data_IF_839246318386
#
_entry.id   IF_839246318386
#
_cell.length_a   1.000
_cell.length_b   1.000
_cell.length_c   1.000
_cell.angle_alpha   90.00
_cell.angle_beta   90.00
_cell.angle_gamma   90.00
#
_symmetry.space_group_name_H-M   'P 1'
#
loop_
_entity.id
_entity.type
_entity.pdbx_description
1 polymer ?
#
# COMPACT_ATOMS: atom_id res chain seq x y z
N UNK A 1 15.63 -1.72 -12.97
CA UNK A 1 14.43 -2.24 -12.73
C UNK A 1 13.41 -2.47 -13.39
N UNK A 2 12.64 -3.62 -12.94
CA UNK A 2 11.96 -4.39 -13.28
C UNK A 2 10.72 -4.16 -13.39
N UNK A 3 9.49 -4.08 -13.96
CA UNK A 3 8.40 -2.94 -13.66
C UNK A 3 7.30 -4.25 -13.25
N UNK A 4 6.15 -4.14 -12.03
CA UNK A 4 5.39 -5.09 -12.00
C UNK A 4 4.34 -4.54 -12.60
N UNK A 5 3.85 -5.69 -13.04
CA UNK A 5 2.64 -5.56 -13.73
C UNK A 5 1.12 -6.28 -12.98
N UNK A 6 0.31 -5.04 -12.99
CA UNK A 6 -0.66 -5.48 -12.65
C UNK A 6 -2.09 -4.92 -13.58
N UNK A 7 -3.11 -5.88 -14.34
CA UNK A 7 -3.66 -5.98 -15.17
C UNK A 7 -2.90 -5.27 -16.31
N UNK A 8 -3.47 -3.76 -16.20
CA UNK A 8 -3.24 -3.01 -17.19
C UNK A 8 -2.42 -1.76 -16.59
N UNK A 9 -1.89 -1.63 -15.41
CA UNK A 9 -1.16 -0.89 -14.75
C UNK A 9 0.38 -1.62 -14.62
N UNK A 10 1.39 -0.93 -15.38
CA UNK A 10 2.86 -1.28 -15.30
C UNK A 10 3.36 -0.43 -13.82
N UNK A 11 3.70 -0.45 -12.61
CA UNK A 11 4.22 -0.02 -11.70
C UNK A 11 5.72 0.02 -11.91
N UNK A 12 6.49 0.98 -11.71
CA UNK A 12 7.79 1.21 -11.71
C UNK A 12 8.26 1.50 -13.39
N UNK A 13 7.16 2.16 -14.40
CA UNK A 13 7.75 2.13 -15.62
C UNK A 13 6.60 3.66 -15.98
N UNK A 14 7.51 4.36 -16.57
CA UNK A 14 7.11 5.95 -16.71
C UNK A 14 6.21 6.74 -15.63
N UNK A 15 5.78 7.69 -15.44
CA UNK A 15 5.51 8.14 -14.01
C UNK A 15 4.96 7.62 -12.81
N UNK A 16 5.18 7.97 -11.19
CA UNK A 16 4.65 6.93 -10.17
C UNK A 16 2.92 6.83 -10.67
N UNK A 17 2.36 5.90 -9.84
CA UNK A 17 1.39 5.29 -9.67
C UNK A 17 0.63 5.88 -8.65
N UNK A 18 -1.04 6.45 -9.29
CA UNK A 18 -1.68 6.70 -8.28
C UNK A 18 -2.88 5.97 -7.46
N UNK A 19 -2.41 5.68 -6.27
CA UNK A 19 -2.79 4.72 -5.43
C UNK A 19 -4.12 5.76 -4.62
N UNK A 20 -5.64 5.53 -4.20
CA UNK A 20 -6.40 6.07 -3.48
C UNK A 20 -7.08 4.71 -2.71
N UNK A 21 -6.75 5.12 -1.27
CA UNK A 21 -7.51 4.16 -0.22
C UNK A 21 -9.24 4.11 -0.30
N UNK A 22 -9.95 3.19 0.31
CA UNK A 22 -11.64 2.97 0.42
C UNK A 22 -11.01 3.04 1.87
N UNK A 23 -12.19 3.79 2.73
CA UNK A 23 -12.34 2.98 4.28
C UNK A 23 -13.72 3.49 5.00
N UNK A 24 -14.31 2.83 4.01
CA UNK A 24 -15.72 2.87 4.57
C UNK A 24 -15.79 1.83 5.35
N UNK A 25 -16.39 2.00 6.38
CA UNK A 25 -16.64 1.46 7.80
C UNK A 25 -18.21 0.13 7.33
N UNK A 26 -19.41 0.38 6.39
CA UNK A 26 -20.02 -0.38 5.94
C UNK A 26 -19.70 -0.94 4.48
N UNK A 27 -20.52 -1.81 3.54
CA UNK A 27 -20.17 -2.36 2.50
C UNK A 27 -20.71 -1.12 1.44
N UNK A 28 -21.98 -0.68 2.20
CA UNK A 28 -22.58 0.68 1.02
C UNK A 28 -21.42 1.82 0.86
N UNK A 29 -20.61 1.84 2.32
CA UNK A 29 -20.33 3.39 2.13
C UNK A 29 -19.05 2.83 1.24
N UNK A 30 -18.17 1.66 1.24
CA UNK A 30 -17.23 0.84 0.50
C UNK A 30 -17.69 1.28 -0.60
N UNK A 31 -18.99 0.30 -1.22
CA UNK A 31 -19.21 0.77 -2.60
C UNK A 31 -19.54 2.12 -3.17
N UNK A 32 -19.97 2.71 -2.53
CA UNK A 32 -20.25 4.20 -2.90
C UNK A 32 -18.87 4.40 -2.92
N UNK A 33 -17.68 4.33 -2.32
CA UNK A 33 -16.61 5.56 -2.50
C UNK A 33 -16.11 4.45 -3.37
N UNK A 34 -15.85 3.47 -4.09
CA UNK A 34 -15.16 2.84 -5.56
C UNK A 34 -15.95 3.39 -6.44
N UNK A 35 -17.19 3.70 -6.55
CA UNK A 35 -18.45 4.38 -7.72
C UNK A 35 -17.95 5.66 -7.87
N UNK A 36 -17.02 6.30 -7.09
CA UNK A 36 -16.31 8.17 -7.00
C UNK A 36 -15.62 8.09 -7.90
N UNK A 37 -14.32 6.70 -8.10
CA UNK A 37 -13.31 6.83 -8.90
C UNK A 37 -13.80 6.58 -10.41
N UNK A 38 -14.77 6.05 -11.07
CA UNK A 38 -14.95 5.81 -12.68
C UNK A 38 -14.40 7.32 -13.18
N UNK A 39 -14.50 8.53 -12.61
CA UNK A 39 -14.26 9.87 -13.37
C UNK A 39 -13.16 10.58 -12.52
N UNK A 40 -12.19 9.72 -11.92
CA UNK A 40 -11.28 10.16 -11.41
C UNK A 40 -10.14 9.71 -11.97
N UNK A 41 -8.25 10.02 -12.09
CA UNK A 41 -7.41 9.07 -12.81
C UNK A 41 -7.33 8.98 -11.37
N UNK A 42 -7.00 7.35 -11.52
CA UNK A 42 -6.53 6.46 -10.49
C UNK A 42 -6.51 4.83 -10.90
N UNK A 43 -4.78 4.53 -10.85
CA UNK A 43 -4.48 3.79 -11.23
C UNK A 43 -4.42 2.65 -10.48
N UNK A 44 -4.37 2.50 -8.92
CA UNK A 44 -5.00 1.38 -7.96
C UNK A 44 -5.68 2.12 -6.92
N UNK A 45 -6.95 1.11 -6.56
CA UNK A 45 -7.68 1.28 -5.37
C UNK A 45 -6.80 0.73 -4.48
N UNK A 46 -6.57 0.71 -3.17
CA UNK A 46 -6.22 0.35 -2.00
C UNK A 46 -8.02 0.07 -1.11
N UNK A 47 -7.95 -1.05 -0.73
CA UNK A 47 -9.04 -1.41 0.40
C UNK A 47 -8.50 -1.62 1.45
N UNK A 48 -8.84 -0.40 2.45
CA UNK A 48 -8.62 -0.13 3.71
C UNK A 48 -9.62 -1.50 4.76
N UNK A 49 -9.18 -2.99 4.32
CA UNK A 49 -10.08 -3.14 5.47
C UNK A 49 -10.54 -3.35 6.54
N UNK A 50 -9.26 -3.19 7.67
CA UNK A 50 -9.49 -3.04 9.02
C UNK A 50 -10.52 -1.76 9.42
N UNK A 51 -10.67 -0.84 8.44
CA UNK A 51 -11.83 0.14 9.27
C UNK A 51 -13.48 -0.89 8.40
N UNK A 52 -13.65 -1.99 7.78
CA UNK A 52 -15.04 -2.74 7.93
C UNK A 52 -15.43 -3.40 9.38
N UNK A 53 -16.55 -2.96 9.28
CA UNK A 53 -17.26 -3.69 10.69
C UNK A 53 -17.20 -5.08 10.44
N UNK A 54 -17.09 -5.52 9.75
CA UNK A 54 -17.29 -7.07 9.38
C UNK A 54 -15.89 -7.87 9.08
N UNK A 55 -14.91 -7.23 9.05
CA UNK A 55 -13.26 -7.55 8.42
C UNK A 55 -13.18 -8.96 9.06
N UNK A 56 -13.93 -9.69 10.22
CA UNK A 56 -13.34 -10.72 10.75
C UNK A 56 -14.39 -12.28 10.25
N UNK A 57 -15.55 -11.67 9.65
CA UNK A 57 -16.52 -12.32 9.03
C UNK A 57 -16.12 -12.39 7.96
N UNK A 58 -15.04 -13.37 7.32
CA UNK A 58 -14.90 -13.41 5.94
C UNK A 58 -15.96 -13.68 4.97
N UNK A 59 -16.96 -14.25 5.23
CA UNK A 59 -18.00 -14.76 3.94
C UNK A 59 -18.23 -13.37 3.71
N UNK A 60 -18.69 -11.94 5.02
CA UNK A 60 -19.22 -10.81 4.38
C UNK A 60 -17.51 -9.61 3.95
N UNK A 61 -16.42 -10.39 3.79
CA UNK A 61 -15.45 -9.78 3.12
C UNK A 61 -15.36 -9.84 2.20
N UNK A 62 -15.63 -11.43 1.29
CA UNK A 62 -15.58 -11.58 0.20
C UNK A 62 -16.93 -11.25 -0.91
N UNK A 63 -18.04 -11.08 -0.38
CA UNK A 63 -18.98 -10.26 -0.66
C UNK A 63 -18.37 -9.10 -1.18
N UNK A 64 -17.77 -8.10 -0.33
CA UNK A 64 -17.41 -6.77 -0.66
C UNK A 64 -16.39 -6.33 -1.47
N UNK A 65 -15.47 -7.58 -1.54
CA UNK A 65 -14.22 -8.15 -2.55
C UNK A 65 -15.35 -8.31 -4.30
N UNK A 66 -16.62 -8.85 -4.29
CA UNK A 66 -16.67 -9.34 -5.43
C UNK A 66 -17.47 -8.12 -5.72
N UNK A 67 -17.95 -7.26 -5.22
CA UNK A 67 -18.73 -5.74 -5.19
C UNK A 67 -17.88 -5.04 -5.20
N UNK A 68 -16.88 -4.92 -4.98
CA UNK A 68 -15.39 -4.01 -5.46
C UNK A 68 -15.15 -4.33 -6.80
N UNK A 69 -15.00 -5.59 -6.71
CA UNK A 69 -14.37 -5.81 -8.36
C UNK A 69 -15.20 -5.31 -9.67
N UNK A 70 -16.58 -5.77 -9.58
CA UNK A 70 -17.20 -4.93 -10.60
C UNK A 70 -17.68 -3.80 -10.17
N UNK A 71 -17.72 -2.76 -9.44
CA UNK A 71 -17.09 -1.73 -9.29
C UNK A 71 -16.14 -1.18 -9.94
N UNK A 72 -15.10 -1.40 -9.56
CA UNK A 72 -13.87 -1.32 -9.96
C UNK A 72 -13.53 -1.83 -11.75
N UNK A 73 -13.94 -2.55 -12.54
CA UNK A 73 -13.60 -3.19 -13.55
C UNK A 73 -12.31 -3.38 -13.47
N UNK A 74 -11.09 -2.91 -14.65
CA UNK A 74 -10.17 -3.65 -14.74
C UNK A 74 -9.20 -2.97 -14.04
N UNK A 75 -9.90 -1.52 -12.85
CA UNK A 75 -8.33 -1.24 -11.75
C UNK A 75 -7.98 -1.96 -10.86
N UNK A 76 -6.83 -2.01 -11.04
CA UNK A 76 -6.02 -3.25 -9.58
C UNK A 76 -6.42 -2.69 -8.55
N UNK A 77 -7.01 -3.80 -7.42
CA UNK A 77 -7.10 -4.04 -6.21
C UNK A 77 -5.83 -4.24 -5.41
N UNK A 78 -5.64 -3.88 -4.21
CA UNK A 78 -4.71 -3.88 -3.23
C UNK A 78 -5.62 -4.07 -2.03
N UNK A 79 -5.55 -5.20 -1.60
CA UNK A 79 -6.34 -5.58 -0.22
C UNK A 79 -5.36 -5.63 0.91
N UNK A 80 -6.03 -4.06 2.05
CA UNK A 80 -4.41 -4.49 2.90
C UNK A 80 -5.73 -4.28 4.54
N UNK A 81 -5.22 -5.28 5.31
CA UNK A 81 -5.19 -5.19 6.48
C UNK A 81 -4.28 -4.10 7.39
N UNK A 82 -4.27 -3.29 7.87
CA UNK A 82 -3.93 -2.25 8.56
C UNK A 82 -3.59 -2.83 9.81
N UNK A 83 -2.41 -3.36 10.52
CA UNK A 83 -2.78 -3.65 12.16
C UNK A 83 -2.40 -2.26 12.64
N UNK A 84 -3.40 -2.39 14.22
CA UNK A 84 -2.84 -1.20 15.13
C UNK A 84 -1.56 -0.78 15.46
N UNK A 85 -0.62 -1.98 15.16
CA UNK A 85 0.61 -1.53 15.62
C UNK A 85 1.22 -0.80 14.68
N UNK A 86 0.64 -0.99 13.78
CA UNK A 86 1.66 -0.23 12.57
C UNK A 86 0.16 1.02 11.77
N UNK A 87 -0.30 1.62 13.05
CA UNK A 87 -1.32 2.58 12.90
C UNK A 87 -2.79 2.41 12.29
N UNK A 88 -3.03 1.03 12.03
CA UNK A 88 -4.81 0.55 11.59
C UNK A 88 -5.62 0.75 12.62
N UNK A 89 -7.01 0.27 11.95
CA UNK A 89 -7.61 0.32 13.28
C UNK A 89 -8.12 -0.26 14.04
N UNK A 90 -7.60 -1.86 13.74
CA UNK A 90 -7.99 -2.90 14.40
C UNK A 90 -6.75 -3.76 14.84
N UNK A 91 -6.52 -4.67 15.88
CA UNK A 91 -5.53 -5.61 16.23
C UNK A 91 -6.05 -6.84 15.56
N UNK A 92 -5.03 -7.89 15.53
CA UNK A 92 -5.08 -9.19 14.49
C UNK A 92 -3.69 -10.19 14.92
N UNK A 93 -4.55 -11.12 15.28
CA UNK A 93 -3.06 -12.34 15.38
C UNK A 93 -2.37 -12.73 14.40
N UNK A 94 -1.08 -12.81 14.47
CA UNK A 94 -0.43 -13.13 12.89
C UNK A 94 -1.11 -14.35 12.34
N UNK A 95 -1.50 -15.51 12.92
CA UNK A 95 -2.13 -16.40 12.47
C UNK A 95 -3.41 -15.87 11.41
N UNK A 96 -4.12 -15.09 12.20
CA UNK A 96 -5.67 -14.88 11.68
C UNK A 96 -5.45 -13.86 10.32
N UNK A 97 -4.04 -12.77 10.82
CA UNK A 97 -3.49 -12.04 9.44
C UNK A 97 -3.34 -13.05 8.15
N UNK A 98 -2.49 -13.94 8.94
CA UNK A 98 -2.24 -14.99 7.48
C UNK A 98 -2.84 -15.01 6.62
N UNK A 99 -4.14 -16.02 7.61
CA UNK A 99 -5.44 -16.27 7.11
C UNK A 99 -6.16 -15.86 6.04
N UNK A 100 -6.73 -14.26 6.79
CA UNK A 100 -7.04 -13.36 5.97
C UNK A 100 -6.67 -13.01 4.48
N UNK A 101 -5.22 -12.67 4.39
CA UNK A 101 -4.17 -12.42 3.15
C UNK A 101 -4.47 -13.63 2.51
N UNK A 102 -4.35 -14.66 2.91
CA UNK A 102 -4.11 -16.00 1.85
C UNK A 102 -5.67 -15.70 1.43
N UNK A 103 -6.20 -15.84 2.17
CA UNK A 103 -8.06 -15.75 1.46
C UNK A 103 -8.02 -15.44 0.81
N UNK A 104 -7.96 -13.50 0.69
CA UNK A 104 -8.50 -12.59 0.24
C UNK A 104 -7.96 -12.75 -1.54
N UNK A 105 -6.43 -13.38 -1.27
CA UNK A 105 -6.22 -13.74 -2.39
C UNK A 105 -6.39 -14.79 -3.02
N UNK A 106 -6.88 -15.55 -2.63
CA UNK A 106 -7.62 -16.84 -3.35
C UNK A 106 -8.77 -16.45 -3.90
N UNK A 107 -9.76 -15.22 -3.62
CA UNK A 107 -11.08 -15.49 -4.39
C UNK A 107 -11.00 -14.90 -5.91
N UNK A 108 -9.95 -13.98 -6.28
CA UNK A 108 -9.48 -13.80 -7.64
C UNK A 108 -9.94 -12.35 -7.97
N UNK A 109 -10.65 -11.90 -7.49
CA UNK A 109 -11.12 -10.58 -6.85
C UNK A 109 -9.93 -9.48 -6.98
N UNK A 110 -9.15 -10.25 -5.80
CA UNK A 110 -7.91 -9.19 -5.53
C UNK A 110 -6.47 -9.11 -6.36
N UNK A 111 -5.81 -8.09 -6.50
CA UNK A 111 -4.51 -8.25 -7.51
C UNK A 111 -3.00 -7.53 -6.81
N UNK A 112 -3.45 -6.98 -5.31
CA UNK A 112 -2.46 -7.11 -4.97
C UNK A 112 -2.55 -7.43 -3.20
N UNK A 113 -2.11 -7.85 -2.31
CA UNK A 113 -1.89 -7.45 -1.15
C UNK A 113 -1.10 -7.19 -0.34
N UNK A 114 -1.12 -6.32 0.48
CA UNK A 114 -0.21 -5.61 1.57
C UNK A 114 0.02 -6.46 3.12
N UNK A 115 0.85 -6.52 2.85
CA UNK A 115 1.64 -7.31 4.11
C UNK A 115 3.01 -6.77 5.14
N UNK A 116 2.77 -6.25 5.89
CA UNK A 116 3.76 -6.05 6.72
C UNK A 116 4.85 -6.43 7.37
N UNK A 117 5.88 -6.07 6.62
CA UNK A 117 7.05 -6.75 6.69
C UNK A 117 7.60 -7.53 8.24
N UNK A 118 7.40 -6.54 9.30
CA UNK A 118 7.60 -7.19 10.39
C UNK A 118 6.58 -7.72 11.73
N UNK A 119 5.86 -8.61 10.70
CA UNK A 119 4.90 -9.62 11.39
C UNK A 119 5.64 -10.73 12.10
N UNK A 120 6.90 -11.23 11.61
CA UNK A 120 7.50 -12.35 11.52
C UNK A 120 7.77 -12.99 10.10
N UNK A 121 9.64 -12.78 10.21
CA UNK A 121 9.47 -13.37 8.72
C UNK A 121 8.48 -14.77 7.91
N UNK A 122 8.73 -15.99 8.84
CA UNK A 122 7.72 -16.83 8.26
C UNK A 122 6.46 -16.80 7.81
N UNK A 123 6.02 -15.85 8.78
CA UNK A 123 4.24 -16.02 8.42
C UNK A 123 4.17 -14.69 6.87
N UNK A 124 5.07 -13.52 6.55
CA UNK A 124 5.29 -12.81 5.81
C UNK A 124 5.46 -14.03 4.36
N UNK A 125 6.85 -14.72 4.43
CA UNK A 125 7.43 -16.08 3.79
C UNK A 125 5.55 -16.54 3.21
N UNK A 126 5.17 -17.10 3.97
CA UNK A 126 4.06 -17.97 4.47
C UNK A 126 2.68 -17.13 3.13
N UNK A 127 2.60 -16.16 3.25
CA UNK A 127 1.31 -15.13 2.83
C UNK A 127 2.12 -14.93 0.96
N UNK A 128 3.23 -14.71 1.00
CA UNK A 128 3.96 -13.79 -0.17
C UNK A 128 4.03 -15.34 -1.29
N UNK A 129 4.20 -16.48 -0.92
CA UNK A 129 4.38 -17.88 -1.56
C UNK A 129 2.24 -18.36 -1.38
N UNK A 130 1.44 -17.91 -0.74
CA UNK A 130 0.57 -17.97 -1.64
C UNK A 130 -0.52 -17.35 -2.41
N UNK A 131 -0.43 -16.33 -2.23
CA UNK A 131 -0.62 -14.99 -3.06
C UNK A 131 0.32 -15.28 -4.42
N UNK A 132 2.13 -15.61 -4.91
CA UNK A 132 2.22 -15.80 -6.05
C UNK A 132 1.80 -17.25 -6.37
N UNK A 133 1.35 -17.86 -5.92
CA UNK A 133 0.31 -19.12 -6.09
C UNK A 133 -0.08 -19.04 -6.71
N UNK A 134 -1.56 -17.85 -6.66
CA UNK A 134 -2.76 -17.31 -7.09
C UNK A 134 -2.30 -16.39 -8.08
N UNK A 135 -1.08 -15.95 -8.30
CA UNK A 135 -0.79 -14.70 -9.17
C UNK A 135 -1.37 -13.42 -9.00
N UNK A 136 -1.25 -13.47 -7.25
CA UNK A 136 -1.52 -11.85 -6.72
C UNK A 136 -0.10 -11.65 -6.30
N UNK A 137 0.13 -10.12 -6.67
CA UNK A 137 1.59 -9.66 -6.03
C UNK A 137 1.60 -8.95 -4.37
N UNK A 138 2.61 -8.61 -4.54
CA UNK A 138 2.71 -8.56 -2.70
C UNK A 138 3.22 -7.27 -2.75
N UNK A 139 2.89 -6.05 -1.93
CA UNK A 139 3.68 -4.90 -1.37
C UNK A 139 3.61 -5.25 -0.18
N UNK A 140 5.34 -5.45 0.33
CA UNK A 140 5.83 -5.88 1.78
C UNK A 140 5.95 -4.11 2.27
N UNK A 141 5.10 -4.08 3.48
CA UNK A 141 5.19 -2.73 3.99
C UNK A 141 5.51 -2.51 5.39
N UNK A 142 5.95 -1.65 6.27
CA UNK A 142 6.42 -0.92 7.38
C UNK A 142 6.02 0.76 6.88
N UNK A 143 5.90 0.94 8.61
CA UNK A 143 5.19 2.14 9.01
C UNK A 143 5.75 2.65 10.27
N UNK A 144 6.40 3.46 10.15
CA UNK A 144 7.23 3.95 11.06
C UNK A 144 6.78 5.42 11.76
N UNK A 145 5.25 5.77 12.52
CA UNK A 145 4.94 6.74 12.78
C UNK A 145 5.55 7.52 14.42
N UNK A 146 6.55 7.21 14.87
CA UNK A 146 7.25 8.19 15.80
C UNK A 146 8.40 8.65 15.37
N UNK A 147 8.39 8.04 14.26
CA UNK A 147 10.44 9.20 13.48
C UNK A 147 10.47 8.81 12.08
N UNK A 148 11.45 9.32 11.82
CA UNK A 148 12.37 8.74 10.72
C UNK A 148 13.53 7.84 10.85
N UNK A 149 13.81 7.03 10.35
CA UNK A 149 15.04 5.70 11.03
C UNK A 149 16.25 6.56 10.11
N UNK A 150 17.70 6.50 10.45
CA UNK A 150 18.47 6.86 9.81
C UNK A 150 18.89 5.61 8.29
N UNK A 151 19.21 6.78 7.32
CA UNK A 151 19.31 6.27 6.06
C UNK A 151 19.83 5.20 5.72
N UNK A 152 20.52 3.93 6.06
CA UNK A 152 21.16 3.34 6.20
C UNK A 152 20.01 1.90 6.51
N UNK A 153 19.11 1.99 7.80
CA UNK A 153 18.20 1.40 8.22
C UNK A 153 17.11 1.34 7.63
N UNK A 154 16.72 2.77 6.87
CA UNK A 154 15.47 2.65 5.85
C UNK A 154 16.03 2.08 4.80
N UNK A 155 16.85 1.73 4.08
CA UNK A 155 17.31 0.76 3.42
C UNK A 155 17.74 -0.52 3.30
N UNK A 156 17.88 -0.62 4.66
CA UNK A 156 18.05 -2.25 5.27
C UNK A 156 16.43 -2.82 5.33
N UNK A 157 15.43 -2.05 5.42
CA UNK A 157 14.47 -2.46 5.76
C UNK A 157 13.52 -2.82 4.72
N UNK A 158 14.10 -2.09 3.32
CA UNK A 158 13.28 -1.97 2.36
C UNK A 158 14.06 -3.51 1.28
N UNK A 159 15.68 -3.63 1.59
CA UNK A 159 16.05 -4.47 0.92
C UNK A 159 15.97 -5.95 1.60
N UNK A 160 15.43 -5.92 2.80
CA UNK A 160 14.58 -6.95 3.58
C UNK A 160 14.10 -7.40 2.91
N UNK A 161 12.72 -6.57 2.76
CA UNK A 161 11.22 -6.94 1.85
C UNK A 161 11.37 -7.36 0.64
N UNK A 162 12.80 -6.79 -0.21
CA UNK A 162 13.03 -7.67 -1.72
C UNK A 162 13.32 -8.97 -1.54
N UNK A 163 14.48 -9.15 -0.35
CA UNK A 163 15.11 -10.52 -0.03
C UNK A 163 14.00 -11.72 0.45
N UNK A 164 12.53 -11.18 1.03
CA UNK A 164 11.75 -11.96 1.19
C UNK A 164 10.65 -12.30 0.15
N UNK A 165 10.74 -11.58 -0.94
CA UNK A 165 10.26 -12.01 -2.03
C UNK A 165 9.19 -11.42 -2.48
N UNK A 166 8.81 -9.81 -1.40
CA UNK A 166 8.18 -9.22 -2.16
C UNK A 166 7.95 -8.78 -3.05
N UNK A 167 7.31 -8.27 -4.13
CA UNK A 167 7.19 -7.70 -5.57
C UNK A 167 7.40 -6.05 -5.34
N UNK A 168 7.09 -5.69 -4.52
CA UNK A 168 7.24 -4.03 -4.25
C UNK A 168 7.53 -3.57 -2.54
N UNK A 169 8.68 -3.18 -2.49
CA UNK A 169 8.74 -2.80 -0.96
C UNK A 169 8.27 -1.96 -0.82
N UNK A 170 7.57 -1.47 0.40
CA UNK A 170 7.37 -0.06 0.73
C UNK A 170 7.73 0.51 2.25
N UNK A 171 8.13 1.35 2.33
CA UNK A 171 8.19 1.96 3.74
C UNK A 171 7.52 3.61 3.68
N UNK A 172 7.32 3.77 4.90
CA UNK A 172 6.27 4.84 5.43
C UNK A 172 6.65 5.26 6.81
N UNK A 173 7.53 6.74 7.04
CA UNK A 173 8.05 7.70 7.98
C UNK A 173 7.52 8.56 8.41
N UNK A 174 7.99 9.06 9.85
CA UNK A 174 6.96 10.14 10.37
C UNK A 174 8.05 11.24 10.67
N UNK A 175 8.56 11.88 9.78
CA UNK A 175 9.25 13.42 9.82
C UNK A 175 9.02 14.11 11.09
N UNK A 176 10.01 14.38 11.73
CA UNK A 176 10.03 15.47 12.90
C UNK A 176 10.64 16.98 12.58
N UNK A 177 11.16 17.05 11.51
CA UNK A 177 11.53 18.06 11.38
C UNK A 177 12.24 17.73 9.54
N UNK A 178 12.56 19.31 8.79
CA UNK A 178 12.56 18.59 7.60
C UNK A 178 14.09 18.16 7.14
N UNK A 179 15.08 17.96 8.23
CA UNK A 179 16.09 16.80 7.36
C UNK A 179 15.78 15.57 7.48
N UNK A 180 14.61 15.07 8.10
CA UNK A 180 13.95 13.75 8.20
C UNK A 180 13.30 13.47 6.30
N UNK A 181 12.64 14.53 5.98
CA UNK A 181 12.18 14.21 4.67
C UNK A 181 13.60 14.17 4.00
N UNK A 182 14.91 14.93 3.71
CA UNK A 182 15.60 14.32 3.19
C UNK A 182 16.16 13.56 3.53
N UNK A 183 16.35 12.74 4.46
CA UNK A 183 16.83 11.40 5.00
C UNK A 183 16.36 10.62 4.15
N UNK A 184 14.92 10.16 4.07
CA UNK A 184 14.11 9.64 3.55
C UNK A 184 14.02 9.75 2.14
N UNK A 185 14.23 11.08 1.43
CA UNK A 185 14.45 11.16 -0.09
C UNK A 185 15.98 10.70 -0.34
N UNK A 186 17.55 10.42 0.55
CA UNK A 186 17.92 10.02 0.69
C UNK A 186 18.15 8.62 0.34
N UNK A 187 17.61 8.05 1.58
CA UNK A 187 17.32 6.26 0.95
C UNK A 187 16.71 5.96 -0.31
N UNK A 188 15.77 6.55 -0.41
CA UNK A 188 14.97 6.57 -1.86
C UNK A 188 15.78 6.20 -2.80
N UNK A 189 16.54 7.08 -2.91
CA UNK A 189 17.54 7.35 -4.30
C UNK A 189 18.59 6.37 -4.50
N UNK A 190 19.15 6.04 -2.84
CA UNK A 190 20.00 4.72 -2.58
C UNK A 190 19.44 3.72 -3.38
N UNK A 191 18.06 3.33 -2.22
CA UNK A 191 17.69 2.17 -2.85
C UNK A 191 17.52 1.71 -4.23
N UNK A 192 16.99 2.71 -4.76
CA UNK A 192 16.42 2.43 -5.87
C UNK A 192 17.44 2.58 -7.06
N UNK A 193 18.88 3.16 -6.89
CA UNK A 193 19.79 3.24 -7.43
C UNK A 193 20.97 2.31 -7.73
N UNK A 194 21.10 1.66 -6.45
CA UNK A 194 22.00 0.84 -5.91
C UNK A 194 21.54 -0.98 -5.97
N UNK A 195 20.73 -0.99 -5.36
CA UNK A 195 19.79 -2.03 -4.48
C UNK A 195 18.59 -2.16 -5.14
N UNK A 196 17.77 -1.85 -5.94
CA UNK A 196 16.49 -2.04 -5.94
C UNK A 196 16.35 -2.75 -7.42
N UNK A 197 15.85 -3.97 -7.74
CA UNK A 197 15.88 -4.61 -8.70
C UNK A 197 14.40 -4.51 -9.62
N UNK A 198 13.41 -4.16 -8.29
CA UNK A 198 12.41 -4.33 -8.29
C UNK A 198 11.42 -2.72 -8.05
N UNK A 199 10.34 -2.48 -8.57
CA UNK A 199 9.75 -1.17 -7.98
C UNK A 199 9.83 -0.70 -6.30
N UNK A 200 9.49 0.52 -5.87
CA UNK A 200 9.97 0.61 -4.49
C UNK A 200 8.63 1.70 -4.06
N UNK A 201 8.23 1.76 -3.05
CA UNK A 201 7.34 2.75 -2.54
C UNK A 201 8.31 3.53 -1.16
N UNK A 202 7.92 4.46 -0.99
CA UNK A 202 8.43 5.34 0.12
C UNK A 202 8.01 6.73 -0.19
N UNK A 203 7.47 7.24 1.53
CA UNK A 203 6.98 8.49 1.31
C UNK A 203 7.40 8.50 2.94
N UNK A 204 7.41 10.17 3.15
CA UNK A 204 7.51 10.72 4.81
C UNK A 204 5.66 11.54 4.59
N UNK A 205 5.79 10.96 5.73
CA UNK A 205 4.10 11.35 6.31
C UNK A 205 3.70 12.93 6.68
N UNK A 206 2.93 13.03 7.02
CA UNK A 206 2.84 14.01 7.34
C UNK A 206 2.47 15.74 6.15
N UNK A 207 1.95 16.72 6.60
CA UNK A 207 2.22 18.07 5.83
C UNK A 207 4.06 18.40 5.49
N UNK A 208 4.56 18.24 6.63
CA UNK A 208 6.26 18.34 5.69
C UNK A 208 6.85 17.33 5.36
N UNK A 209 6.13 16.29 5.04
CA UNK A 209 6.77 15.17 4.05
C UNK A 209 5.75 14.88 3.20
N UNK A 210 5.21 16.27 2.37
CA UNK A 210 4.31 16.17 1.17
C UNK A 210 5.21 16.06 0.24
N UNK A 211 6.32 16.60 0.01
CA UNK A 211 7.14 16.36 -1.24
C UNK A 211 7.93 15.46 -1.42
N UNK A 212 8.35 14.31 -0.44
CA UNK A 212 8.63 12.78 -0.85
C UNK A 212 7.34 12.14 -1.61
N UNK A 213 6.10 12.55 -1.56
CA UNK A 213 5.30 11.97 -2.59
C UNK A 213 4.74 12.87 -3.76
N UNK A 214 5.00 14.10 -4.22
CA UNK A 214 5.10 14.82 -5.76
C UNK A 214 6.51 14.42 -6.70
N UNK A 215 7.43 14.38 -5.60
CA UNK A 215 8.77 13.80 -6.19
C UNK A 215 9.54 12.48 -6.37
N UNK A 216 8.51 12.01 -6.39
CA UNK A 216 8.72 10.28 -6.40
C UNK A 216 9.85 9.60 -7.62
N UNK A 217 8.82 10.58 -8.82
CA UNK A 217 9.79 10.29 -10.20
C UNK A 217 10.95 10.78 -10.26
N UNK A 218 11.68 11.27 -9.71
CA UNK A 218 12.87 11.95 -9.42
C UNK A 218 13.95 11.26 -8.33
N UNK A 219 13.10 11.00 -6.73
CA UNK A 219 13.85 9.73 -6.38
C UNK A 219 13.61 8.31 -6.48
N UNK A 220 12.92 7.75 -7.42
CA UNK A 220 12.69 6.60 -7.69
C UNK A 220 11.25 5.65 -6.65
N UNK A 221 10.61 6.48 -6.13
CA UNK A 221 9.06 6.34 -5.79
C UNK A 221 8.45 5.88 -6.50
N UNK A 222 7.73 4.72 -7.16
CA UNK A 222 7.10 4.25 -8.35
C UNK A 222 5.35 4.29 -7.71
N UNK A 223 5.16 4.79 -6.97
CA UNK A 223 3.80 5.01 -6.61
C UNK A 223 3.26 5.82 -5.40
N UNK A 224 2.19 6.65 -5.29
CA UNK A 224 2.19 7.38 -4.59
C UNK A 224 0.34 7.20 -4.18
N UNK A 225 -0.04 7.74 -2.70
CA UNK A 225 -1.19 7.17 -2.10
C UNK A 225 -2.08 8.90 -2.19
N UNK A 226 -2.76 8.91 -2.80
CA UNK A 226 -3.71 10.21 -2.79
C UNK A 226 -5.04 10.32 -1.90
N UNK A 227 -5.71 11.16 -1.66
CA UNK A 227 -6.96 11.31 -1.03
C UNK A 227 -8.10 12.13 -2.08
N UNK A 228 -8.99 11.15 -2.44
CA UNK A 228 -10.12 11.82 -3.62
C UNK A 228 -11.35 12.24 -2.13
N UNK A 229 -11.35 13.98 -2.37
CA UNK A 229 -12.03 14.41 -1.45
C UNK A 229 -13.08 14.52 -2.44
N UNK A 230 -13.89 14.43 -1.88
CA UNK A 230 -16.07 14.63 -2.73
C UNK A 230 -16.04 16.30 -3.05
N UNK A 231 -15.14 16.89 -3.02
CA UNK A 231 -14.97 18.42 -3.51
C UNK A 231 -14.31 18.19 -4.79
N UNK A 232 -15.15 17.53 -6.01
CA UNK A 232 -14.47 17.92 -7.64
C UNK A 232 -13.38 18.98 -7.74
N UNK A 233 -12.24 17.94 -7.98
CA UNK A 233 -11.40 18.81 -9.11
C UNK A 233 -9.60 18.21 -8.46
N UNK A 234 -9.06 17.91 -7.43
CA UNK A 234 -7.94 16.98 -7.40
C UNK A 234 -7.43 16.13 -6.64
N UNK A 235 -7.20 15.30 -7.43
CA UNK A 235 -6.59 13.99 -6.27
C UNK A 235 -5.24 15.19 -5.73
N UNK A 236 -5.48 15.45 -4.27
CA UNK A 236 -4.33 15.63 -3.47
C UNK A 236 -3.30 14.45 -2.82
N UNK A 237 -2.18 14.55 -2.93
CA UNK A 237 -1.26 13.72 -2.07
C UNK A 237 -1.76 13.87 -0.96
N UNK A 238 -2.52 12.94 -0.31
CA UNK A 238 -2.63 12.56 1.46
C UNK A 238 -1.76 13.55 1.99
N UNK A 239 -2.50 14.67 1.62
CA UNK A 239 -2.79 15.77 3.19
C UNK A 239 -3.38 15.22 4.44
N UNK A 240 -2.77 14.27 4.57
CA UNK A 240 -3.00 13.88 6.28
C UNK A 240 -4.18 14.95 6.89
N UNK A 241 -5.45 14.73 6.97
CA UNK A 241 -6.07 15.77 7.80
C UNK A 241 -5.56 16.02 9.20
N UNK A 242 -5.02 17.37 9.25
CA UNK A 242 -4.31 17.66 11.01
C UNK A 242 -5.71 18.27 11.09
N UNK A 243 -6.41 17.57 11.71
CA UNK A 243 -7.72 18.53 12.28
C UNK A 243 -7.70 17.46 13.67
#
# INVERSE_FOLDING_TARGET
MNPVIVRNVKIGEGVPKICVPIVGVTKEEIINEAKTFENIPVDVVEWRVDWFEHVFEFEKVEEVLKELREALGETPLLFTFRTSKEGGEKAIEAKEYAELNKKAAATGYVDLVDVEAFTGDEVVKEIIEAAHEVNVKVVASNHDFDRTPEKDEIVSRLRKMQDLGADIPKIAVMPNNKKDVLVLLSATEEMASEYADRPIITMSMAGTGVISRLCGEVFGSALTFGAATVSYTHLRAHETSLH
#
